data_IF_599006923559
#
_entry.id   IF_599006923559
#
_cell.length_a   1.000
_cell.length_b   1.000
_cell.length_c   1.000
_cell.angle_alpha   90.00
_cell.angle_beta   90.00
_cell.angle_gamma   90.00
#
_symmetry.space_group_name_H-M   'P 1'
#
loop_
_entity.id
_entity.type
_entity.pdbx_description
1 polymer ?
#
# COMPACT_ATOMS: atom_id res chain seq x y z
N UNK A 1 11.56 1.63 -9.62
CA UNK A 1 11.80 1.49 -8.47
C UNK A 1 11.73 2.66 -7.50
N UNK A 2 13.10 3.02 -7.68
CA UNK A 2 12.91 4.65 -6.74
C UNK A 2 11.53 5.32 -7.21
N UNK A 3 11.47 5.66 -8.17
CA UNK A 3 9.86 6.63 -8.52
C UNK A 3 8.61 5.88 -7.49
N UNK A 4 8.67 4.43 -7.58
CA UNK A 4 7.35 3.41 -7.31
C UNK A 4 7.27 4.20 -5.42
N UNK A 5 8.88 4.15 -5.03
CA UNK A 5 8.90 4.62 -3.84
C UNK A 5 8.74 6.00 -3.39
N UNK A 6 8.73 6.86 -3.94
CA UNK A 6 8.27 8.20 -3.67
C UNK A 6 6.71 8.35 -4.44
N UNK A 7 6.00 7.84 -4.90
CA UNK A 7 4.30 7.55 -5.26
C UNK A 7 3.89 7.05 -4.11
N UNK A 8 4.95 6.08 -3.58
CA UNK A 8 4.19 5.38 -2.53
C UNK A 8 3.51 5.99 -1.41
N UNK A 9 5.44 6.50 -0.46
CA UNK A 9 5.70 7.66 0.31
C UNK A 9 4.29 8.86 -0.17
N UNK A 10 4.15 9.59 -1.49
CA UNK A 10 2.62 10.19 -1.48
C UNK A 10 1.59 9.78 -1.19
N UNK A 11 1.41 8.65 -1.50
CA UNK A 11 0.12 8.47 -1.26
C UNK A 11 -0.06 7.37 -0.21
N UNK A 12 0.91 7.57 0.64
CA UNK A 12 0.96 7.40 2.61
C UNK A 12 0.56 8.81 2.71
N UNK A 13 0.98 9.73 2.86
CA UNK A 13 0.72 10.80 3.31
C UNK A 13 -0.82 11.44 3.11
N UNK A 14 -1.13 11.18 1.74
CA UNK A 14 -2.57 11.46 1.35
C UNK A 14 -3.69 10.18 2.07
N UNK A 15 -3.25 9.29 2.63
CA UNK A 15 -3.98 8.42 3.76
C UNK A 15 -4.03 8.57 4.96
N UNK A 16 -2.95 9.05 5.02
CA UNK A 16 -2.88 9.63 7.23
C UNK A 16 -3.92 11.08 6.59
N UNK A 17 -3.64 12.25 5.99
CA UNK A 17 -4.56 13.04 6.34
C UNK A 17 -6.05 13.04 5.72
N UNK A 18 -6.86 11.81 5.00
CA UNK A 18 -8.25 11.69 4.53
C UNK A 18 -9.00 10.49 5.55
N UNK A 19 -7.26 9.60 6.48
CA UNK A 19 -7.92 8.44 7.45
C UNK A 19 -8.16 8.79 8.72
N UNK A 20 -9.01 9.12 9.46
CA UNK A 20 -9.25 9.11 10.70
C UNK A 20 -8.81 7.51 11.44
N UNK A 21 -7.36 8.14 12.43
CA UNK A 21 -7.05 7.56 13.14
C UNK A 21 -6.01 7.51 13.49
N UNK A 22 -5.17 7.17 14.71
CA UNK A 22 -4.04 7.10 15.51
C UNK A 22 -2.68 7.13 14.43
N UNK A 23 -2.73 6.21 13.14
CA UNK A 23 -1.42 5.93 11.98
C UNK A 23 -1.09 7.25 11.83
N UNK A 24 0.50 7.20 11.49
CA UNK A 24 1.32 7.89 11.10
C UNK A 24 1.21 7.91 9.26
N UNK A 25 1.80 8.54 8.40
CA UNK A 25 1.83 8.31 7.00
C UNK A 25 3.09 7.32 6.84
N UNK A 26 4.02 7.21 7.85
CA UNK A 26 5.01 6.06 8.08
C UNK A 26 4.54 4.63 7.97
N UNK A 27 3.09 4.71 8.91
CA UNK A 27 2.32 3.23 9.36
C UNK A 27 1.90 2.86 7.65
N UNK A 28 0.96 3.66 7.01
CA UNK A 28 0.63 3.75 5.73
C UNK A 28 1.28 3.22 4.77
N UNK A 29 2.64 3.90 4.89
CA UNK A 29 3.85 3.50 4.21
C UNK A 29 3.79 2.47 3.96
N UNK A 30 4.61 1.82 4.99
CA UNK A 30 4.94 0.58 5.84
C UNK A 30 4.27 -0.62 5.29
N UNK A 31 2.55 -0.38 5.52
CA UNK A 31 1.72 -1.18 4.81
C UNK A 31 1.25 -1.20 3.49
N UNK A 32 1.88 -0.30 2.53
CA UNK A 32 1.59 -0.21 1.37
C UNK A 32 2.78 -1.06 0.75
N UNK A 33 3.67 -0.65 1.16
CA UNK A 33 5.47 -1.42 0.75
C UNK A 33 5.00 -3.02 1.28
N UNK A 34 4.48 -3.51 1.84
CA UNK A 34 3.80 -5.15 2.37
C UNK A 34 2.93 -5.62 1.36
N UNK A 35 2.04 -4.11 0.84
CA UNK A 35 0.90 -4.97 0.27
C UNK A 35 1.46 -5.18 -1.11
N UNK A 36 2.69 -4.23 -1.75
CA UNK A 36 3.90 -4.23 -2.69
C UNK A 36 4.13 -5.69 -3.01
N UNK A 37 4.68 -5.78 -1.95
CA UNK A 37 5.65 -7.02 -1.72
C UNK A 37 4.89 -8.43 -1.87
N UNK A 38 3.77 -8.40 -1.03
CA UNK A 38 2.67 -9.54 -1.77
C UNK A 38 1.93 -9.59 -2.92
N UNK A 39 1.64 -8.36 -3.57
CA UNK A 39 1.12 -8.22 -4.69
C UNK A 39 2.31 -8.93 -5.78
N UNK A 40 3.75 -8.94 -5.34
CA UNK A 40 5.18 -9.44 -6.49
C UNK A 40 4.75 -10.83 -5.98
N UNK A 41 4.87 -11.08 -4.90
CA UNK A 41 4.87 -12.46 -4.53
C UNK A 41 3.94 -13.58 -5.18
N UNK A 42 2.38 -12.31 -4.62
CA UNK A 42 0.87 -13.57 -5.59
C UNK A 42 1.31 -13.50 -6.95
N UNK A 43 2.15 -12.34 -7.74
CA UNK A 43 1.39 -12.76 -9.37
C UNK A 43 3.50 -13.00 -9.77
N UNK A 44 4.32 -13.56 -9.00
CA UNK A 44 5.20 -14.41 -9.59
C UNK A 44 6.60 -12.77 -9.90
N UNK A 45 7.61 -13.01 -9.49
CA UNK A 45 8.49 -11.73 -9.53
C UNK A 45 8.77 -11.51 -11.10
N UNK A 46 8.81 -12.60 -11.95
CA UNK A 46 8.87 -12.14 -13.35
C UNK A 46 7.63 -11.35 -13.96
N UNK A 47 6.64 -11.97 -14.00
CA UNK A 47 5.48 -11.10 -14.26
C UNK A 47 5.76 -9.63 -13.54
N UNK A 48 5.92 -9.49 -12.46
CA UNK A 48 6.12 -8.13 -12.41
C UNK A 48 7.16 -7.35 -13.04
N UNK A 49 8.32 -8.08 -12.94
CA UNK A 49 9.71 -7.19 -13.51
C UNK A 49 8.83 -7.04 -14.83
N UNK A 50 8.01 -7.06 -15.29
CA UNK A 50 7.84 -7.08 -16.80
C UNK A 50 6.56 -5.95 -16.23
N UNK A 51 6.05 -5.77 -15.62
CA UNK A 51 5.38 -4.40 -15.22
C UNK A 51 5.50 -3.25 -14.74
N UNK A 52 5.60 -2.16 -15.38
CA UNK A 52 5.74 -0.60 -15.78
C UNK A 52 5.55 -0.41 -13.90
N UNK A 53 6.09 0.78 -13.17
CA UNK A 53 5.72 1.37 -12.09
C UNK A 53 4.26 1.34 -12.31
N UNK A 54 3.69 2.78 -13.12
CA UNK A 54 2.36 2.73 -12.81
C UNK A 54 1.48 1.87 -12.89
N UNK A 55 1.79 0.98 -13.08
CA UNK A 55 0.30 -0.77 -13.28
C UNK A 55 0.58 -1.40 -11.95
N UNK A 56 1.83 -1.30 -11.11
CA UNK A 56 1.77 -1.78 -9.96
C UNK A 56 1.52 -0.99 -8.93
N UNK A 57 1.28 0.55 -9.30
CA UNK A 57 0.80 1.91 -8.21
C UNK A 57 -0.38 1.63 -8.44
N UNK A 58 -1.12 1.27 -9.71
CA UNK A 58 -2.52 1.28 -9.58
C UNK A 58 -3.15 0.37 -9.06
N UNK A 59 -2.55 -1.13 -9.34
CA UNK A 59 -3.06 -2.51 -8.75
C UNK A 59 -2.87 -2.11 -6.74
N UNK A 60 -2.05 -1.56 -6.39
CA UNK A 60 -2.25 -1.23 -5.08
C UNK A 60 -2.94 0.06 -4.52
N UNK A 61 -3.34 1.06 -5.43
CA UNK A 61 -4.33 1.69 -5.25
C UNK A 61 -5.74 1.44 -4.94
N UNK A 62 -6.10 0.65 -6.25
CA UNK A 62 -7.20 -0.29 -6.41
C UNK A 62 -7.63 -0.66 -4.84
N UNK A 63 -6.65 -2.01 -4.58
CA UNK A 63 -6.56 -2.69 -3.50
C UNK A 63 -6.98 -1.73 -2.12
N UNK A 64 -6.19 -0.91 -1.88
CA UNK A 64 -6.22 0.35 -0.72
C UNK A 64 -7.43 0.85 -0.73
N UNK A 65 -8.40 1.00 -2.02
CA UNK A 65 -9.96 1.79 -2.17
C UNK A 65 -10.70 0.79 -2.07
N UNK A 66 -10.45 -0.17 -1.83
CA UNK A 66 -11.86 -1.47 -1.51
C UNK A 66 -11.33 -1.65 -0.15
N UNK A 67 -10.21 -1.65 0.48
CA UNK A 67 -9.76 -1.78 1.88
C UNK A 67 -10.60 -0.42 2.63
N UNK A 68 -10.71 0.81 2.01
CA UNK A 68 -11.38 1.94 2.82
C UNK A 68 -12.79 1.72 2.83
N UNK A 69 -13.54 1.51 1.89
CA UNK A 69 -14.56 1.42 1.05
C UNK A 69 -14.86 0.25 2.37
N UNK A 70 -14.38 -0.83 2.52
CA UNK A 70 -14.78 -1.81 3.49
C UNK A 70 -14.47 -1.40 5.27
N UNK A 71 -14.00 -0.37 5.25
CA UNK A 71 -13.62 -0.06 6.32
C UNK A 71 -12.50 -1.06 7.24
N UNK A 72 -11.47 -1.20 6.61
CA UNK A 72 -10.62 -2.59 6.61
C UNK A 72 -8.92 -2.48 7.38
N UNK A 73 -9.32 -1.11 6.51
CA UNK A 73 -7.54 -0.70 6.27
C UNK A 73 -6.81 -0.52 7.89
N UNK A 74 -7.67 0.26 8.39
CA UNK A 74 -7.26 0.53 10.35
C UNK A 74 -7.18 -0.72 11.07
N UNK A 75 -8.05 -1.58 10.57
CA UNK A 75 -8.15 -3.13 11.29
C UNK A 75 -6.82 -3.85 10.83
N UNK A 76 -6.08 -3.62 10.07
CA UNK A 76 -5.48 -4.26 9.37
C UNK A 76 -3.72 -4.07 9.59
N UNK A 77 -3.75 -2.74 9.78
CA UNK A 77 -2.65 -2.04 10.20
C UNK A 77 -2.71 -2.48 11.64
N UNK A 78 -3.80 -2.39 12.58
CA UNK A 78 -3.99 -2.65 14.10
C UNK A 78 -3.37 -3.83 14.54
N UNK A 79 -3.54 -4.85 13.18
CA UNK A 79 -2.64 -6.16 13.50
C UNK A 79 -1.37 -6.57 13.15
N UNK A 80 -0.63 -5.69 12.00
CA UNK A 80 0.47 -5.76 12.16
C UNK A 80 1.08 -5.24 13.00
N UNK A 81 0.43 -4.05 14.14
CA UNK A 81 1.24 -3.83 15.18
C UNK A 81 1.61 -4.66 15.89
N UNK A 82 0.73 -5.61 16.38
CA UNK A 82 0.55 -6.49 17.19
C UNK A 82 1.54 -7.92 17.36
N UNK A 83 2.68 -7.58 16.22
CA UNK A 83 3.50 -8.92 16.14
C UNK A 83 4.42 -8.14 16.10
#
# INVERSE_FOLDING_TARGET
MERLQVELQQYADELSAHLSGPYQAQDYYDFLRNLMDATIRHHGQQTVAQMSDETILKVIKSQVSELIKLKRINKLLNKLDRI
#
